data_IF_201935677164
#
_entry.id   IF_201935677164
#
_cell.length_a   1.000
_cell.length_b   1.000
_cell.length_c   1.000
_cell.angle_alpha   90.00
_cell.angle_beta   90.00
_cell.angle_gamma   90.00
#
_symmetry.space_group_name_H-M   'P 1'
#
loop_
_entity.id
_entity.type
_entity.pdbx_description
1 polymer ?
#
# COMPACT_ATOMS: atom_id res chain seq x y z
N UNK A 1 27.60 -10.08 4.52
CA UNK A 1 26.14 -9.70 3.40
C UNK A 1 24.88 -10.10 3.88
N UNK A 2 24.85 -10.05 5.36
CA UNK A 2 23.36 -10.47 5.62
C UNK A 2 22.43 -9.54 6.46
N UNK A 3 23.09 -8.29 6.83
CA UNK A 3 22.65 -7.39 7.40
C UNK A 3 21.72 -6.27 6.41
N UNK A 4 22.30 -5.96 5.33
CA UNK A 4 21.58 -5.37 3.80
C UNK A 4 20.66 -5.80 3.10
N UNK A 5 20.72 -7.31 2.99
CA UNK A 5 20.13 -7.74 2.37
C UNK A 5 18.03 -8.01 3.39
N UNK A 6 18.38 -8.13 5.00
CA UNK A 6 17.45 -8.20 5.87
C UNK A 6 16.79 -6.58 5.55
N UNK A 7 17.81 -5.70 6.19
CA UNK A 7 17.28 -4.09 5.62
C UNK A 7 16.22 -4.12 4.30
N UNK A 8 16.73 -4.08 3.17
CA UNK A 8 16.35 -4.22 2.08
C UNK A 8 15.17 -5.16 2.12
N UNK A 9 14.87 -6.41 2.55
CA UNK A 9 13.11 -6.82 2.51
C UNK A 9 12.66 -6.51 3.36
N UNK A 10 12.97 -5.97 4.97
CA UNK A 10 11.85 -4.78 5.37
C UNK A 10 11.07 -3.22 5.00
N UNK A 11 11.83 -2.82 4.32
CA UNK A 11 11.97 -1.53 3.18
C UNK A 11 10.77 -1.75 2.21
N UNK A 12 10.96 -2.84 1.69
CA UNK A 12 9.91 -3.56 0.44
C UNK A 12 8.87 -3.93 0.90
N UNK A 13 8.64 -4.86 2.32
CA UNK A 13 7.49 -5.28 3.13
C UNK A 13 6.70 -3.95 3.47
N UNK A 14 7.53 -2.90 4.15
CA UNK A 14 6.63 -2.02 4.43
C UNK A 14 5.86 -1.33 3.71
N UNK A 15 6.10 -1.14 1.99
CA UNK A 15 5.89 -0.72 1.00
C UNK A 15 4.50 -1.59 0.58
N UNK A 16 4.21 -2.91 0.64
CA UNK A 16 4.04 -3.53 0.21
C UNK A 16 2.24 -3.60 1.69
N UNK A 17 2.69 -3.93 2.53
CA UNK A 17 2.07 -3.70 3.69
C UNK A 17 1.16 -2.61 3.65
N UNK A 18 1.91 -1.09 3.19
CA UNK A 18 1.24 -0.04 3.32
C UNK A 18 0.18 0.29 1.99
N UNK A 19 0.91 -0.29 1.02
CA UNK A 19 -0.24 -0.64 -0.43
C UNK A 19 -1.41 -1.20 -0.35
N UNK A 20 -1.03 -2.31 0.54
CA UNK A 20 -1.97 -3.76 0.84
C UNK A 20 -2.95 -2.71 1.35
N UNK A 21 -2.72 -2.42 2.77
CA UNK A 21 -3.79 -1.78 3.36
C UNK A 21 -4.68 -0.39 2.76
N UNK A 22 -3.77 0.31 2.06
CA UNK A 22 -4.77 1.77 1.35
C UNK A 22 -5.90 0.86 0.21
N UNK A 23 -5.13 -0.32 -0.21
CA UNK A 23 -6.05 -1.09 -1.12
C UNK A 23 -7.38 -1.71 -0.45
N UNK A 24 -7.35 -2.44 0.89
CA UNK A 24 -8.29 -2.60 2.05
C UNK A 24 -9.21 -1.95 2.33
N UNK A 25 -8.48 -0.21 2.74
CA UNK A 25 -9.31 1.05 3.24
C UNK A 25 -10.25 1.39 2.35
N UNK A 26 -9.65 1.63 0.45
CA UNK A 26 -9.99 2.16 -0.87
C UNK A 26 -11.37 0.84 -0.92
N UNK A 27 -11.11 -0.04 -1.12
CA UNK A 27 -12.02 -1.14 -1.19
C UNK A 27 -12.84 -1.22 0.40
N UNK A 28 -13.04 -0.69 1.24
CA UNK A 28 -13.72 -1.13 2.62
C UNK A 28 -13.95 -1.96 2.79
N UNK A 29 -12.95 -2.88 2.44
CA UNK A 29 -13.05 -4.56 2.99
C UNK A 29 -12.50 -4.24 4.67
N UNK A 30 -11.32 -2.84 5.11
CA UNK A 30 -11.22 -2.83 6.38
C UNK A 30 -12.36 -1.58 6.46
N UNK A 31 -12.95 -1.19 7.87
CA UNK A 31 -13.63 -0.16 8.12
C UNK A 31 -15.01 -0.31 7.76
N UNK A 32 -15.38 0.57 8.80
CA UNK A 32 -17.06 1.01 9.46
C UNK A 32 -18.04 0.80 7.89
N UNK A 33 -19.00 0.36 7.96
CA UNK A 33 -19.83 -0.04 6.59
C UNK A 33 -20.57 1.73 6.20
N UNK A 34 -21.09 1.48 5.29
CA UNK A 34 -21.60 2.56 4.89
C UNK A 34 -22.78 3.34 5.80
N UNK A 35 -23.05 4.39 6.24
CA UNK A 35 -23.97 4.70 6.68
C UNK A 35 -23.91 4.74 8.59
N UNK A 36 -22.46 4.23 8.80
CA UNK A 36 -22.02 3.15 10.46
C UNK A 36 -21.41 4.72 11.06
N UNK A 37 -20.55 5.21 10.02
CA UNK A 37 -19.79 6.33 10.44
C UNK A 37 -19.79 7.53 9.43
N UNK A 38 -20.25 8.66 9.99
CA UNK A 38 -20.60 9.76 8.62
C UNK A 38 -19.13 10.69 8.66
N UNK A 39 -18.43 10.81 9.53
CA UNK A 39 -17.02 11.09 9.03
C UNK A 39 -16.12 10.06 8.25
N UNK A 40 -16.08 8.59 8.46
CA UNK A 40 -15.67 7.98 7.48
C UNK A 40 -16.07 7.62 6.09
N UNK A 41 -17.21 7.80 6.32
CA UNK A 41 -18.05 8.28 5.14
C UNK A 41 -17.87 9.31 3.84
N UNK A 42 -17.41 10.41 4.66
CA UNK A 42 -16.66 11.83 4.01
C UNK A 42 -15.35 11.69 3.70
N UNK A 43 -14.69 11.34 4.48
CA UNK A 43 -13.12 10.75 4.00
C UNK A 43 -13.36 9.72 3.11
N UNK A 44 -14.08 8.63 3.26
CA UNK A 44 -14.20 7.78 2.22
C UNK A 44 -14.59 7.88 1.03
N UNK A 45 -15.50 8.90 0.64
CA UNK A 45 -16.05 9.50 -0.27
C UNK A 45 -15.14 10.53 -1.27
N UNK A 46 -14.05 11.49 0.06
CA UNK A 46 -13.04 12.16 -0.96
C UNK A 46 -11.91 11.32 -1.34
N UNK A 47 -11.58 10.24 -0.36
CA UNK A 47 -10.16 9.76 -0.90
C UNK A 47 -10.27 8.69 -1.11
N UNK A 48 -11.43 7.31 -0.51
CA UNK A 48 -11.60 6.45 -1.02
C UNK A 48 -11.45 5.45 -2.30
N UNK A 49 -11.56 6.12 -3.56
CA UNK A 49 -11.30 6.42 -5.15
C UNK A 49 -9.48 6.50 -5.17
N UNK A 50 -8.83 7.40 -4.75
CA UNK A 50 -7.79 7.64 -4.38
C UNK A 50 -6.71 6.44 -3.59
N UNK A 51 -7.80 5.85 -2.51
CA UNK A 51 -6.81 4.71 -1.68
C UNK A 51 -6.87 3.40 -3.27
N UNK A 52 -8.52 3.14 -3.68
CA UNK A 52 -8.33 2.33 -4.49
C UNK A 52 -7.11 2.22 -5.49
N UNK A 53 -6.91 3.36 -6.60
CA UNK A 53 -5.82 3.48 -7.19
C UNK A 53 -4.26 3.72 -6.78
N UNK A 54 -4.08 4.50 -5.40
CA UNK A 54 -2.49 4.27 -4.80
C UNK A 54 -2.31 2.88 -4.40
N UNK A 55 -3.20 2.03 -3.75
CA UNK A 55 -3.15 0.67 -3.16
C UNK A 55 -2.39 -0.16 -4.47
N UNK A 56 -2.91 -0.27 -5.41
CA UNK A 56 -2.34 -1.21 -6.54
C UNK A 56 -0.82 0.11 -7.13
N UNK A 57 -0.69 0.67 -7.20
CA UNK A 57 0.33 1.77 -7.64
C UNK A 57 1.75 1.51 -6.37
N UNK A 58 1.51 1.74 -5.42
CA UNK A 58 2.39 1.49 -3.95
C UNK A 58 3.04 -0.15 -4.39
N UNK A 59 2.04 -0.75 -4.80
CA UNK A 59 2.30 -2.44 -4.82
C UNK A 59 3.35 -2.65 -5.77
N UNK A 60 2.47 -2.07 -7.25
CA UNK A 60 3.85 -1.91 -8.30
C UNK A 60 5.26 -1.17 -8.21
N UNK A 61 5.37 -0.37 -7.89
CA UNK A 61 6.28 0.47 -7.53
C UNK A 61 6.85 -0.01 -6.35
N UNK A 62 6.35 -0.90 -5.49
CA UNK A 62 7.03 -2.02 -4.79
C UNK A 62 7.65 -3.20 -5.21
N UNK A 63 7.28 -3.87 -6.16
CA UNK A 63 7.70 -5.09 -7.09
C UNK A 63 8.83 -3.97 -8.05
N UNK A 64 8.56 -3.21 -8.57
CA UNK A 64 9.69 -2.31 -9.76
C UNK A 64 10.85 -2.23 -8.97
N UNK A 65 10.18 -1.86 -7.68
CA UNK A 65 12.18 -1.26 -6.77
C UNK A 65 12.63 -2.64 -6.41
N UNK A 66 11.82 -3.58 -5.64
CA UNK A 66 12.56 -4.89 -5.79
C UNK A 66 13.23 -5.46 -6.63
N UNK A 67 12.62 -5.14 -8.75
CA UNK A 67 12.81 -6.03 -9.26
C UNK A 67 14.60 -5.38 -10.09
N UNK A 68 14.54 -3.92 -9.60
CA UNK A 68 15.74 -3.47 -10.37
C UNK A 68 16.51 -3.33 -9.00
N UNK A 69 16.48 -3.52 -7.86
CA UNK A 69 17.59 -3.89 -6.70
C UNK A 69 17.80 -5.44 -7.00
N UNK A 70 17.50 -6.47 -7.50
CA UNK A 70 17.60 -7.59 -7.64
C UNK A 70 18.08 -7.93 -8.97
N UNK A 71 17.97 -6.61 -10.26
CA UNK A 71 18.71 -6.60 -11.30
C UNK A 71 20.02 -5.92 -11.28
N UNK A 72 20.59 -5.12 -10.23
CA UNK A 72 21.52 -4.39 -9.94
C UNK A 72 21.28 -2.90 -10.53
N UNK A 73 20.57 -2.49 -10.90
CA UNK A 73 20.67 -1.35 -11.81
C UNK A 73 20.41 -0.67 -10.46
N UNK A 74 20.23 -0.63 -9.46
CA UNK A 74 20.10 0.57 -7.94
C UNK A 74 20.97 0.48 -7.53
#
# INVERSE_FOLDING_TARGET
>A
MTTKLIADIIDHAISIVGGAMALLIGYRLIGPKPGINPKFDAFHGKWGKHLKWLGPVVILFAFLQMGLAIYGIA
#
